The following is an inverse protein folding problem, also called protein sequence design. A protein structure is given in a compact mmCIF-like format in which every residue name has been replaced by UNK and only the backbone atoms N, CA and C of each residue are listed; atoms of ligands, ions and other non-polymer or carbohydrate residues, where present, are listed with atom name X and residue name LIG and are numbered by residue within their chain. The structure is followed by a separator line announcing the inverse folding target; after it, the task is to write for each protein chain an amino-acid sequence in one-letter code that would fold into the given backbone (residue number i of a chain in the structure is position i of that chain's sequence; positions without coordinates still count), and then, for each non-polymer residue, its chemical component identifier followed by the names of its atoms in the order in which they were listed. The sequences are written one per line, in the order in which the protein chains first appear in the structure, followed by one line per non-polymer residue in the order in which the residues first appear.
data_IF_329514135948
#
_entry.id   IF_329514135948
#
_cell.length_a   1.000
_cell.length_b   1.000
_cell.length_c   1.000
_cell.angle_alpha   90.00
_cell.angle_beta   90.00
_cell.angle_gamma   90.00
#
_symmetry.space_group_name_H-M   'P 1'
#
loop_
_entity.id
_entity.type
_entity.pdbx_description
1 polymer ?
#
# COMPACT_ATOMS: atom_id res chain seq x y z
N UNK A 1 -45.63 44.41 -22.42
CA UNK A 1 -44.35 44.94 -21.56
C UNK A 1 -45.17 46.56 -21.24
N UNK A 2 -45.60 47.23 -22.39
CA UNK A 2 -45.96 48.76 -21.50
C UNK A 2 -47.79 48.43 -20.99
N UNK A 3 -48.17 47.70 -20.11
CA UNK A 3 -49.37 47.89 -19.02
C UNK A 3 -48.50 47.45 -17.53
N UNK A 4 -47.33 46.52 -18.05
CA UNK A 4 -46.37 46.45 -16.37
C UNK A 4 -45.51 47.58 -16.51
N UNK A 5 -44.79 48.10 -17.05
CA UNK A 5 -44.61 49.47 -16.59
C UNK A 5 -45.35 51.07 -16.48
N UNK A 6 -46.34 50.78 -16.90
CA UNK A 6 -47.37 51.70 -16.70
C UNK A 6 -47.88 51.30 -15.06
N UNK A 7 -48.10 50.07 -14.73
CA UNK A 7 -48.43 50.03 -13.33
C UNK A 7 -46.73 50.06 -12.48
N UNK A 8 -45.79 50.13 -12.65
CA UNK A 8 -44.49 50.70 -11.90
C UNK A 8 -44.69 52.05 -12.28
N UNK A 9 -45.16 52.56 -13.25
CA UNK A 9 -45.25 53.79 -12.71
C UNK A 9 -45.97 54.61 -12.04
N UNK A 10 -47.50 54.68 -12.21
CA UNK A 10 -47.97 54.23 -11.20
C UNK A 10 -47.95 54.40 -9.77
N UNK A 11 -47.39 52.88 -9.36
CA UNK A 11 -46.80 52.59 -8.05
C UNK A 11 -45.90 53.31 -7.53
N UNK A 12 -44.98 54.39 -7.81
CA UNK A 12 -43.89 55.16 -7.90
C UNK A 12 -44.29 56.66 -7.84
N UNK A 13 -45.65 56.95 -8.02
CA UNK A 13 -46.52 58.25 -7.81
C UNK A 13 -47.08 58.12 -6.46
N UNK A 14 -47.29 57.00 -6.04
CA UNK A 14 -47.94 56.24 -4.74
C UNK A 14 -46.87 57.40 -3.57
N UNK A 15 -48.02 58.36 -2.53
CA UNK A 15 -47.45 58.52 -0.82
C UNK A 15 -46.93 57.19 -0.35
N UNK A 16 -46.09 58.00 0.79
CA UNK A 16 -45.34 56.94 1.35
C UNK A 16 -46.15 55.92 2.12
N UNK A 17 -47.68 56.42 2.74
CA UNK A 17 -48.38 55.37 3.32
C UNK A 17 -49.17 54.80 1.93
N UNK A 18 -49.31 54.62 1.10
CA UNK A 18 -49.40 53.93 0.03
C UNK A 18 -49.20 52.67 -0.24
N UNK A 19 -47.57 52.96 -0.52
CA UNK A 19 -46.49 52.48 -1.05
C UNK A 19 -46.63 51.11 0.56
N UNK A 20 -46.51 51.57 1.34
CA UNK A 20 -46.37 51.02 2.76
C UNK A 20 -47.62 50.18 2.78
N UNK A 21 -48.78 50.57 2.16
CA UNK A 21 -50.22 49.89 2.15
C UNK A 21 -49.78 48.50 1.57
N UNK A 22 -49.60 49.07 0.33
CA UNK A 22 -49.21 48.20 -1.18
C UNK A 22 -48.35 46.79 -0.64
N UNK A 23 -47.06 47.23 0.58
CA UNK A 23 -45.98 46.12 0.59
C UNK A 23 -46.75 44.99 1.61
N UNK A 24 -47.07 45.80 2.59
CA UNK A 24 -48.02 44.58 3.45
C UNK A 24 -48.97 43.95 3.26
N UNK A 25 -49.76 44.67 2.26
CA UNK A 25 -51.01 43.70 1.30
C UNK A 25 -50.26 42.51 0.34
N UNK A 26 -49.00 42.66 -0.07
CA UNK A 26 -48.27 41.81 -0.95
C UNK A 26 -47.80 40.55 0.02
N UNK A 27 -46.84 41.43 1.29
CA UNK A 27 -46.29 40.46 2.59
C UNK A 27 -47.03 39.58 3.22
N UNK A 28 -48.28 40.31 3.37
CA UNK A 28 -49.75 39.56 3.92
C UNK A 28 -50.30 37.86 3.46
N UNK A 29 -50.18 38.81 1.82
CA UNK A 29 -50.52 37.72 0.65
C UNK A 29 -49.17 36.33 0.48
N UNK A 30 -48.05 37.02 0.25
CA UNK A 30 -47.12 35.78 0.18
C UNK A 30 -47.13 35.25 1.86
N UNK A 31 -47.25 35.57 2.81
CA UNK A 31 -46.90 35.08 4.10
C UNK A 31 -48.07 34.14 4.24
N UNK A 32 -49.36 34.26 3.84
CA UNK A 32 -50.65 32.99 3.44
C UNK A 32 -50.58 32.21 2.49
N UNK A 33 -50.08 32.75 1.35
CA UNK A 33 -49.76 31.67 0.36
C UNK A 33 -48.48 30.50 0.65
N UNK A 34 -47.78 31.02 1.26
CA UNK A 34 -46.57 30.31 1.68
C UNK A 34 -47.36 28.86 3.08
N UNK A 35 -47.91 29.43 3.78
CA UNK A 35 -48.75 28.88 4.98
C UNK A 35 -49.68 28.00 4.67
N UNK A 36 -50.58 28.38 3.59
CA UNK A 36 -51.84 28.01 3.41
C UNK A 36 -51.87 27.00 2.32
N UNK A 37 -50.99 27.21 1.06
CA UNK A 37 -50.82 26.40 -0.17
C UNK A 37 -49.50 25.86 -0.10
N UNK A 38 -48.09 26.12 0.25
CA UNK A 38 -47.00 25.64 0.11
C UNK A 38 -46.94 24.46 1.19
N UNK A 39 -46.58 24.95 2.56
CA UNK A 39 -46.62 24.48 3.46
C UNK A 39 -47.77 23.45 3.57
N UNK A 40 -48.90 23.64 3.55
CA UNK A 40 -49.98 23.23 3.72
C UNK A 40 -49.98 21.88 2.55
N UNK A 41 -49.74 21.78 1.41
CA UNK A 41 -49.61 20.80 0.73
C UNK A 41 -48.50 19.61 0.55
N UNK A 42 -47.37 20.99 1.27
CA UNK A 42 -46.22 19.56 1.69
C UNK A 42 -46.53 18.82 2.95
N UNK A 43 -46.86 19.26 3.59
CA UNK A 43 -47.67 19.00 4.66
C UNK A 43 -48.28 17.49 4.12
N UNK A 44 -49.23 17.79 3.76
CA UNK A 44 -50.58 16.23 3.45
C UNK A 44 -49.69 15.59 2.59
N UNK A 45 -48.18 15.90 1.50
CA UNK A 45 -47.63 15.08 1.24
C UNK A 45 -46.74 14.55 1.98
N UNK A 46 -46.00 14.66 2.88
CA UNK A 46 -45.29 14.17 4.02
C UNK A 46 -46.15 13.50 5.07
N UNK A 47 -47.50 13.56 5.15
CA UNK A 47 -48.54 12.82 6.25
C UNK A 47 -48.77 11.51 5.13
N UNK A 48 -48.68 11.65 4.05
CA UNK A 48 -48.95 10.53 3.15
C UNK A 48 -48.03 9.79 2.94
N UNK A 49 -46.96 9.63 3.46
CA UNK A 49 -45.55 9.24 3.26
C UNK A 49 -45.68 8.00 4.74
N UNK A 50 -45.26 6.97 4.05
CA UNK A 50 -45.28 5.66 5.82
C UNK A 50 -44.17 6.44 6.47
N UNK A 51 -43.07 6.54 5.82
CA UNK A 51 -41.96 6.96 6.58
C UNK A 51 -41.47 8.36 7.56
N UNK A 52 -42.30 7.38 8.69
CA UNK A 52 -42.13 8.69 9.96
C UNK A 52 -41.13 10.07 10.14
N UNK A 53 -39.77 9.91 9.95
CA UNK A 53 -39.17 10.58 10.12
C UNK A 53 -38.83 12.20 8.91
N UNK A 54 -39.84 12.02 7.84
CA UNK A 54 -40.14 12.92 7.46
C UNK A 54 -41.31 14.04 8.19
N UNK A 55 -42.19 13.43 8.81
CA UNK A 55 -43.03 14.39 9.45
C UNK A 55 -42.11 15.39 10.95
N UNK A 56 -41.10 14.14 11.49
CA UNK A 56 -40.37 15.35 12.11
C UNK A 56 -39.92 16.49 12.14
N UNK A 57 -39.51 16.20 10.26
CA UNK A 57 -38.68 16.98 9.84
C UNK A 57 -39.50 18.28 9.49
N UNK A 58 -40.83 18.21 8.82
CA UNK A 58 -41.59 19.13 8.38
C UNK A 58 -41.41 20.06 9.39
N UNK A 59 -41.87 19.77 10.76
CA UNK A 59 -42.38 20.75 11.71
C UNK A 59 -41.41 21.86 12.05
N UNK A 60 -40.11 21.42 12.23
CA UNK A 60 -39.20 22.65 12.36
C UNK A 60 -38.94 23.09 11.32
N UNK A 61 -38.62 22.34 9.51
CA UNK A 61 -38.45 23.67 8.35
C UNK A 61 -39.55 24.07 7.95
N UNK A 62 -40.51 24.20 8.72
CA UNK A 62 -41.93 24.59 8.15
C UNK A 62 -42.04 26.21 9.16
N UNK A 63 -41.57 26.08 10.05
CA UNK A 63 -41.23 27.17 11.11
C UNK A 63 -40.05 28.40 10.61
N UNK A 64 -39.27 27.72 9.96
CA UNK A 64 -38.31 28.75 9.38
C UNK A 64 -38.27 28.95 8.04
N UNK A 65 -39.20 27.97 7.10
CA UNK A 65 -39.10 28.65 5.99
C UNK A 65 -40.55 29.70 6.15
N UNK A 66 -41.36 29.85 7.31
CA UNK A 66 -42.07 30.91 7.28
C UNK A 66 -41.37 32.15 8.09
N UNK A 67 -40.35 31.85 8.79
CA UNK A 67 -39.32 32.80 8.97
C UNK A 67 -38.57 33.49 8.10
N UNK A 68 -37.76 32.70 6.70
CA UNK A 68 -37.90 33.20 5.66
C UNK A 68 -38.29 33.66 4.65
N UNK A 69 -39.33 33.57 4.57
CA UNK A 69 -40.32 34.39 3.88
C UNK A 69 -40.75 35.31 4.20
N UNK A 70 -40.61 36.13 5.52
CA UNK A 70 -40.98 37.35 6.53
C UNK A 70 -39.56 38.11 6.12
N UNK A 71 -38.84 37.78 6.38
CA UNK A 71 -37.76 38.46 5.87
C UNK A 71 -37.16 38.60 5.05
N UNK A 72 -37.84 38.03 3.35
CA UNK A 72 -37.67 38.42 1.96
C UNK A 72 -38.84 39.64 2.02
N UNK A 73 -39.76 39.58 2.68
CA UNK A 73 -40.89 40.75 2.63
C UNK A 73 -40.44 42.02 2.80
N UNK A 74 -39.91 42.01 4.66
CA UNK A 74 -39.26 42.75 4.68
C UNK A 74 -38.13 43.49 3.87
N UNK A 75 -37.06 43.10 3.23
CA UNK A 75 -35.75 43.05 2.66
C UNK A 75 -36.88 43.85 1.24
N UNK A 76 -37.62 42.77 0.67
CA UNK A 76 -38.59 43.55 -0.72
C UNK A 76 -39.11 45.00 -0.21
N UNK A 77 -39.65 44.79 0.54
CA UNK A 77 -40.39 45.85 1.07
C UNK A 77 -39.07 46.99 1.44
N UNK A 78 -38.18 46.80 1.99
CA UNK A 78 -37.04 47.79 2.08
C UNK A 78 -36.18 48.47 0.51
N UNK A 79 -36.60 47.58 0.17
CA UNK A 79 -35.92 47.77 -1.11
C UNK A 79 -36.67 48.59 -2.07
N UNK A 80 -38.00 48.51 -1.92
CA UNK A 80 -39.34 49.74 -2.46
C UNK A 80 -39.08 50.85 -1.85
N UNK A 81 -39.41 50.79 -0.60
CA UNK A 81 -39.50 52.07 -0.06
C UNK A 81 -38.23 53.06 0.41
N UNK A 82 -37.42 52.28 0.87
CA UNK A 82 -36.38 53.30 1.37
C UNK A 82 -34.86 52.18 0.35
N UNK A 83 -34.22 52.06 -0.10
CA UNK A 83 -33.23 51.81 -1.22
C UNK A 83 -31.95 51.73 0.30
N UNK A 84 -31.88 53.29 0.60
CA UNK A 84 -30.84 53.75 1.27
C UNK A 84 -30.85 52.67 2.38
N UNK A 85 -31.86 52.80 3.33
CA UNK A 85 -31.96 52.11 4.77
C UNK A 85 -31.62 50.66 4.28
N UNK A 86 -31.83 50.09 3.34
CA UNK A 86 -31.56 48.54 2.76
C UNK A 86 -30.00 48.17 2.53
N UNK A 87 -29.27 49.40 1.67
CA UNK A 87 -27.62 49.42 1.81
C UNK A 87 -27.48 49.43 2.97
N UNK A 88 -28.11 50.49 3.90
CA UNK A 88 -27.29 50.25 5.55
C UNK A 88 -27.08 49.22 6.22
N UNK A 89 -28.93 48.31 5.84
CA UNK A 89 -28.90 47.32 7.10
C UNK A 89 -28.69 45.88 5.85
N UNK A 90 -27.63 45.64 4.89
CA UNK A 90 -27.94 44.89 4.29
C UNK A 90 -26.89 43.88 4.59
N UNK A 91 -25.88 43.80 5.44
CA UNK A 91 -25.03 43.28 6.13
C UNK A 91 -25.73 42.08 7.39
N UNK A 92 -26.35 43.17 7.86
CA UNK A 92 -27.45 42.80 9.26
C UNK A 92 -28.29 41.80 8.00
N UNK A 93 -28.88 41.70 7.30
CA UNK A 93 -29.49 41.14 6.58
C UNK A 93 -28.78 39.61 6.09
N UNK A 94 -28.14 39.64 5.98
CA UNK A 94 -27.15 39.07 5.16
C UNK A 94 -26.65 37.77 6.09
N UNK A 95 -26.65 37.91 7.57
CA UNK A 95 -26.16 37.53 9.01
C UNK A 95 -27.67 36.45 9.22
N UNK A 96 -28.40 37.40 9.14
CA UNK A 96 -29.98 36.70 9.79
C UNK A 96 -30.20 35.56 8.58
N UNK A 97 -29.65 36.00 7.04
CA UNK A 97 -30.09 34.86 6.17
C UNK A 97 -29.20 33.47 6.41
N UNK A 98 -27.71 33.51 6.71
CA UNK A 98 -26.98 32.83 6.98
C UNK A 98 -27.53 31.67 8.43
N UNK A 99 -27.80 32.65 9.37
CA UNK A 99 -28.06 31.56 10.29
C UNK A 99 -29.48 30.95 10.14
N UNK A 100 -30.59 31.58 9.68
CA UNK A 100 -31.80 30.76 8.93
C UNK A 100 -31.38 29.18 8.24
N UNK A 101 -30.39 29.59 7.37
CA UNK A 101 -30.18 28.48 6.10
C UNK A 101 -29.58 27.52 7.39
N UNK A 102 -28.55 28.41 7.98
CA UNK A 102 -28.13 27.41 8.87
C UNK A 102 -28.77 26.47 9.75
N UNK A 103 -29.60 26.85 10.60
CA UNK A 103 -30.50 26.57 11.56
C UNK A 103 -31.49 25.47 10.64
N UNK A 104 -32.13 25.55 9.66
CA UNK A 104 -32.68 24.36 8.50
C UNK A 104 -31.52 23.08 8.11
N UNK A 105 -30.53 23.77 7.82
CA UNK A 105 -29.10 22.57 7.39
C UNK A 105 -29.50 21.58 8.76
N UNK A 106 -28.93 22.27 9.52
CA UNK A 106 -28.45 21.31 11.31
C UNK A 106 -29.80 20.90 11.60
N UNK A 107 -30.65 21.40 11.61
CA UNK A 107 -32.14 20.52 12.09
C UNK A 107 -32.27 19.61 11.26
N UNK A 108 -32.31 19.62 9.14
CA UNK A 108 -32.26 18.51 8.63
C UNK A 108 -31.41 17.20 8.80
N UNK A 109 -29.71 17.44 9.43
CA UNK A 109 -29.18 16.55 9.98
C UNK A 109 -29.77 16.02 11.36
N UNK A 110 -29.94 16.48 12.49
CA UNK A 110 -30.51 16.28 13.05
C UNK A 110 -31.64 14.68 12.62
N UNK A 111 -32.59 15.38 12.17
CA UNK A 111 -33.48 13.97 11.75
C UNK A 111 -33.49 13.39 10.97
N UNK A 112 -32.48 13.44 9.91
CA UNK A 112 -32.57 12.45 8.87
C UNK A 112 -31.07 11.74 8.70
N UNK A 113 -30.54 12.05 9.66
CA UNK A 113 -28.92 11.32 10.27
C UNK A 113 -29.39 9.79 10.88
N UNK A 114 -30.39 9.46 11.82
CA UNK A 114 -30.60 8.54 12.16
C UNK A 114 -31.20 7.46 11.10
N UNK A 115 -32.18 7.74 10.76
CA UNK A 115 -32.88 7.14 9.73
C UNK A 115 -31.96 6.44 8.44
N UNK A 116 -31.20 7.73 8.25
CA UNK A 116 -29.84 7.44 7.38
C UNK A 116 -28.96 5.84 8.29
N UNK A 117 -28.42 5.93 8.83
CA UNK A 117 -27.74 5.27 9.72
C UNK A 117 -28.66 3.77 9.72
N UNK A 118 -29.60 3.42 10.07
CA UNK A 118 -30.40 2.41 10.64
C UNK A 118 -30.84 1.91 8.84
N UNK A 119 -30.81 2.57 7.69
CA UNK A 119 -30.69 2.00 6.26
C UNK A 119 -29.69 1.33 5.67
N UNK A 120 -28.72 2.04 6.69
CA UNK A 120 -27.19 1.66 5.74
C UNK A 120 -26.88 0.36 7.06
N UNK A 121 -27.27 0.27 8.21
CA UNK A 121 -26.78 -0.59 9.02
C UNK A 121 -28.05 -2.20 8.75
N UNK A 122 -29.31 -1.71 8.25
CA UNK A 122 -30.08 -3.20 7.93
C UNK A 122 -29.48 -4.21 6.93
N UNK A 123 -28.68 -3.89 6.24
CA UNK A 123 -28.04 -5.24 5.49
C UNK A 123 -27.34 -5.72 6.22
N UNK A 124 -26.74 -5.75 7.41
CA UNK A 124 -25.69 -6.83 8.57
C UNK A 124 -26.32 -6.97 9.89
N UNK A 125 -26.85 -7.95 9.87
CA UNK A 125 -26.94 -8.65 11.63
C UNK A 125 -25.95 -8.19 12.23
N UNK A 126 -25.66 -6.41 12.72
CA UNK A 126 -24.43 -6.32 13.56
C UNK A 126 -25.00 -4.86 14.87
N UNK A 127 -24.93 -5.50 16.23
CA UNK A 127 -25.50 -4.84 17.01
C UNK A 127 -25.71 -3.21 16.71
N UNK A 128 -26.63 -2.92 16.80
CA UNK A 128 -27.00 -1.39 16.84
C UNK A 128 -26.44 -0.73 18.42
N UNK A 129 -25.53 0.12 18.35
CA UNK A 129 -25.00 0.29 19.49
C UNK A 129 -25.29 1.76 19.63
N UNK A 130 -26.39 2.33 19.94
CA UNK A 130 -27.43 3.81 19.93
C UNK A 130 -26.70 4.50 20.53
N UNK A 131 -25.21 4.68 20.78
CA UNK A 131 -24.18 6.24 21.70
C UNK A 131 -23.75 6.83 20.27
N UNK A 132 -23.74 6.26 18.61
CA UNK A 132 -22.58 6.05 18.14
C UNK A 132 -23.64 7.14 17.15
N UNK A 133 -25.25 7.51 17.13
CA UNK A 133 -25.94 8.22 15.80
C UNK A 133 -25.85 9.63 16.58
N UNK A 134 -25.82 10.21 18.10
CA UNK A 134 -25.81 11.12 18.53
C UNK A 134 -24.39 11.53 18.45
N UNK A 135 -23.48 11.41 17.99
CA UNK A 135 -22.31 11.40 17.98
C UNK A 135 -21.97 12.26 16.23
N UNK A 136 -22.10 11.23 15.67
CA UNK A 136 -21.79 11.81 13.92
C UNK A 136 -22.99 13.01 13.57
N UNK A 137 -24.09 13.35 14.29
CA UNK A 137 -25.19 13.91 14.21
C UNK A 137 -24.66 15.69 15.07
N UNK A 138 -24.03 15.45 16.06
CA UNK A 138 -23.43 16.47 17.11
C UNK A 138 -22.49 16.76 16.45
N UNK A 139 -22.04 15.81 15.57
CA UNK A 139 -20.26 16.65 14.85
C UNK A 139 -20.49 16.95 13.30
N UNK A 140 -21.42 16.73 12.76
CA UNK A 140 -21.82 17.07 11.42
C UNK A 140 -22.01 18.81 11.73
N UNK A 141 -23.20 18.72 12.51
CA UNK A 141 -23.71 19.75 13.28
C UNK A 141 -23.12 21.11 13.88
N UNK A 142 -21.53 20.55 14.46
CA UNK A 142 -20.59 21.31 14.61
C UNK A 142 -19.99 22.00 13.55
N UNK A 143 -19.45 21.31 12.74
CA UNK A 143 -19.00 21.53 11.28
C UNK A 143 -19.64 22.71 10.84
N UNK A 144 -21.29 22.56 10.84
CA UNK A 144 -22.24 23.66 10.06
C UNK A 144 -21.84 24.54 10.85
N UNK A 145 -22.08 24.69 12.17
CA UNK A 145 -22.04 26.19 13.20
C UNK A 145 -20.61 26.58 12.90
N UNK A 146 -20.02 25.93 12.84
CA UNK A 146 -18.28 26.61 12.84
C UNK A 146 -18.70 27.42 11.42
N UNK A 147 -18.57 26.81 10.57
CA UNK A 147 -19.03 27.32 8.81
C UNK A 147 -19.96 28.60 9.43
N UNK A 148 -21.39 28.73 9.95
CA UNK A 148 -21.79 29.65 9.98
C UNK A 148 -21.14 30.64 10.34
N UNK A 149 -20.15 30.86 11.37
CA UNK A 149 -19.35 31.42 12.05
C UNK A 149 -18.92 32.54 11.29
N UNK A 150 -18.04 30.91 10.81
CA UNK A 150 -17.39 31.81 9.42
C UNK A 150 -17.94 33.07 8.30
N UNK A 151 -19.04 32.87 7.72
CA UNK A 151 -19.64 33.50 7.30
C UNK A 151 -19.90 34.66 7.62
N UNK A 152 -20.53 34.62 9.07
CA UNK A 152 -20.81 36.02 10.01
C UNK A 152 -19.61 36.62 9.91
N UNK A 153 -18.62 36.06 9.87
CA UNK A 153 -17.19 37.14 10.27
C UNK A 153 -16.64 38.22 8.88
N UNK A 154 -17.28 36.91 7.61
CA UNK A 154 -16.87 37.56 6.64
C UNK A 154 -17.89 38.53 6.42
N UNK A 155 -18.91 38.25 6.25
CA UNK A 155 -20.08 39.63 6.36
C UNK A 155 -19.85 41.20 6.97
N UNK A 156 -19.38 40.66 8.10
CA UNK A 156 -18.64 41.78 9.28
C UNK A 156 -17.65 42.57 8.65
N UNK A 157 -16.58 41.85 7.71
CA UNK A 157 -15.38 42.63 7.00
C UNK A 157 -14.70 42.10 7.81
N UNK A 158 -14.61 41.35 9.37
CA UNK A 158 -13.55 40.69 10.24
C UNK A 158 -12.45 39.99 9.46
N UNK A 159 -11.33 40.80 9.60
CA UNK A 159 -9.89 39.89 9.05
C UNK A 159 -9.85 38.46 10.50
N UNK A 160 -9.83 37.36 9.47
CA UNK A 160 -9.94 36.49 9.90
C UNK A 160 -9.23 34.80 9.37
N UNK A 161 -8.06 35.67 8.63
CA UNK A 161 -6.75 34.85 8.40
C UNK A 161 -5.78 34.52 9.20
N UNK A 162 -6.00 34.99 10.47
CA UNK A 162 -4.92 34.50 11.30
C UNK A 162 -5.41 33.21 12.16
N UNK A 163 -7.09 33.84 12.26
CA UNK A 163 -7.61 32.08 13.07
C UNK A 163 -7.86 31.13 11.77
N UNK A 164 -8.00 31.54 10.78
CA UNK A 164 -8.02 30.25 9.83
C UNK A 164 -6.52 29.58 9.68
N UNK A 165 -5.81 30.24 9.51
CA UNK A 165 -4.01 29.90 9.44
C UNK A 165 -3.78 28.66 11.12
N UNK A 166 -4.38 29.46 12.03
CA UNK A 166 -4.24 28.97 12.94
C UNK A 166 -5.15 27.32 13.12
N UNK A 167 -6.34 27.33 12.39
CA UNK A 167 -7.08 26.18 12.81
C UNK A 167 -6.77 25.18 11.39
N UNK A 168 -6.36 25.31 10.63
CA UNK A 168 -5.14 25.10 9.73
C UNK A 168 -4.14 23.93 10.08
N UNK A 169 -3.37 25.04 10.88
CA UNK A 169 -1.98 24.21 11.67
C UNK A 169 -2.64 23.35 12.56
N UNK A 170 -3.74 23.30 13.57
CA UNK A 170 -4.24 22.26 14.63
C UNK A 170 -4.69 21.32 13.45
N UNK A 171 -5.13 21.26 13.09
CA UNK A 171 -6.20 20.61 12.06
C UNK A 171 -4.90 19.68 11.32
N UNK A 172 -3.86 19.75 10.76
CA UNK A 172 -2.70 19.27 10.37
C UNK A 172 -1.78 18.77 11.53
N UNK A 173 -1.82 19.64 12.64
CA UNK A 173 -1.34 18.30 13.46
C UNK A 173 -2.08 17.18 14.15
N UNK A 174 -3.34 17.70 14.37
CA UNK A 174 -4.34 16.80 14.51
C UNK A 174 -4.72 15.10 13.42
N UNK A 175 -4.08 15.49 12.28
CA UNK A 175 -4.10 14.90 10.87
C UNK A 175 -2.85 14.13 11.41
N UNK A 176 -1.52 14.69 11.67
CA UNK A 176 -0.57 13.70 11.85
C UNK A 176 -0.68 12.89 12.77
N UNK A 177 -0.85 13.52 14.08
CA UNK A 177 -1.17 12.63 15.73
C UNK A 177 -2.19 11.59 14.82
N UNK A 178 -2.96 11.42 13.93
CA UNK A 178 -4.06 10.18 13.34
C UNK A 178 -3.99 9.32 12.74
N UNK A 179 -2.69 10.11 11.99
CA UNK A 179 -2.61 8.84 10.27
C UNK A 179 -2.56 7.68 10.54
N UNK A 180 -1.46 7.42 11.65
CA UNK A 180 -1.43 5.96 11.82
C UNK A 180 -3.03 5.05 12.32
N UNK A 181 -3.47 5.76 13.37
CA UNK A 181 -5.48 5.25 13.78
C UNK A 181 -5.94 5.37 12.41
N UNK A 182 -6.19 6.09 11.41
CA UNK A 182 -6.88 6.31 10.31
C UNK A 182 -6.17 4.87 9.48
N UNK A 183 -4.70 5.24 9.06
CA UNK A 183 -4.33 3.59 8.15
C UNK A 183 -4.44 2.08 8.61
N UNK A 184 -4.34 2.36 9.72
CA UNK A 184 -5.35 0.86 10.84
C UNK A 184 -6.57 0.69 10.30
N UNK A 185 -7.45 1.62 10.20
CA UNK A 185 -8.92 1.13 10.33
C UNK A 185 -9.15 1.03 8.42
N UNK A 186 -8.23 1.53 7.79
CA UNK A 186 -8.10 1.41 6.10
C UNK A 186 -7.51 -0.08 6.23
N UNK A 187 -6.63 -0.46 6.24
CA UNK A 187 -5.64 -1.35 6.50
C UNK A 187 -7.13 -2.88 6.45
N UNK A 188 -7.28 -2.45 7.29
CA UNK A 188 -8.73 -3.19 7.79
C UNK A 188 -9.67 -3.31 7.24
N UNK A 189 -10.40 -2.24 6.62
CA UNK A 189 -11.16 -2.46 5.63
C UNK A 189 -10.72 -3.09 3.93
N UNK A 190 -9.62 -2.33 4.21
CA UNK A 190 -9.18 -3.13 2.47
C UNK A 190 -9.29 -4.45 2.14
N UNK A 191 -8.69 -5.42 3.63
CA UNK A 191 -8.81 -6.61 3.85
C UNK A 191 -9.65 -6.95 4.02
N UNK A 192 -10.90 -6.44 4.23
CA UNK A 192 -12.62 -6.94 3.94
C UNK A 192 -13.14 -6.79 2.86
N UNK A 193 -12.52 -5.89 2.10
CA UNK A 193 -13.22 -5.75 0.46
C UNK A 193 -12.23 -6.40 -0.38
N UNK A 194 -10.92 -6.64 -0.40
CA UNK A 194 -10.31 -7.25 -1.28
C UNK A 194 -10.26 -8.86 -1.04
N UNK A 195 -10.63 -9.09 0.55
CA UNK A 195 -10.38 -10.67 0.98
C UNK A 195 -9.47 -11.49 0.31
N UNK A 196 -7.87 -11.52 0.43
CA UNK A 196 -7.04 -12.14 -0.15
C UNK A 196 -6.98 -13.52 0.38
N UNK A 197 -7.51 -13.60 1.60
CA UNK A 197 -7.91 -14.98 2.33
C UNK A 197 -8.98 -15.37 2.48
N UNK A 198 -9.79 -16.50 2.85
CA UNK A 198 -10.85 -16.65 3.85
C UNK A 198 -10.58 -17.46 5.13
N UNK A 199 -11.21 -17.41 6.08
CA UNK A 199 -11.47 -18.54 7.32
C UNK A 199 -11.43 -19.98 6.48
N UNK A 200 -9.80 -20.70 7.01
CA UNK A 200 -9.75 -21.68 6.76
C UNK A 200 -8.55 -22.07 5.55
N UNK A 201 -8.10 -20.94 5.24
CA UNK A 201 -7.40 -21.15 4.26
C UNK A 201 -5.96 -21.04 4.88
N UNK A 202 -5.01 -22.04 4.72
CA UNK A 202 -3.55 -22.19 4.78
C UNK A 202 -2.81 -21.15 4.02
N UNK A 203 -2.32 -20.26 4.52
CA UNK A 203 -1.24 -19.07 4.56
C UNK A 203 -0.08 -18.77 4.70
N UNK A 204 1.19 -18.19 4.16
CA UNK A 204 2.33 -18.06 4.68
C UNK A 204 2.49 -16.64 4.42
N UNK A 205 2.48 -16.46 5.40
CA UNK A 205 3.15 -14.50 5.80
C UNK A 205 4.37 -14.44 6.50
N UNK A 206 5.31 -13.66 5.82
CA UNK A 206 6.69 -13.73 6.48
C UNK A 206 7.02 -14.60 7.28
N UNK A 207 7.16 -15.79 6.75
CA UNK A 207 8.21 -16.90 7.03
C UNK A 207 6.84 -17.54 7.87
N UNK A 208 5.93 -17.54 8.46
CA UNK A 208 4.74 -17.69 9.57
C UNK A 208 3.78 -18.67 8.34
N UNK A 209 3.64 -19.87 8.73
CA UNK A 209 2.95 -20.66 7.54
C UNK A 209 1.77 -21.46 9.04
N UNK A 210 0.41 -21.24 8.69
CA UNK A 210 -0.69 -21.81 9.25
C UNK A 210 -2.23 -21.95 8.92
N UNK A 211 -2.95 -22.11 9.68
CA UNK A 211 -4.09 -22.04 8.75
C UNK A 211 -4.90 -20.76 9.32
N UNK A 212 -6.17 -19.62 8.41
CA UNK A 212 -6.51 -18.92 9.10
C UNK A 212 -7.74 -19.12 9.88
N UNK A 213 -7.63 -18.85 11.84
CA UNK A 213 -9.02 -19.10 12.12
C UNK A 213 -9.77 -18.22 12.33
N UNK A 214 -9.72 -16.98 12.26
CA UNK A 214 -10.54 -16.25 12.26
C UNK A 214 -9.63 -14.97 12.03
N UNK A 215 -10.21 -13.59 11.43
CA UNK A 215 -9.99 -12.34 10.80
C UNK A 215 -11.07 -11.58 11.48
N UNK A 216 -10.18 -10.64 12.74
CA UNK A 216 -10.90 -9.58 13.59
C UNK A 216 -10.79 -8.24 12.59
N UNK A 217 -11.42 -7.06 13.55
CA UNK A 217 -11.69 -6.00 12.73
C UNK A 217 -9.83 -5.27 12.76
N UNK A 218 -9.03 -5.87 14.05
CA UNK A 218 -7.43 -5.04 13.98
C UNK A 218 -6.62 -6.00 13.87
N UNK A 219 -6.70 -7.77 13.73
CA UNK A 219 -5.71 -8.56 13.50
C UNK A 219 -6.36 -9.72 13.23
N UNK A 220 -5.71 -10.65 12.60
CA UNK A 220 -6.07 -12.04 11.99
C UNK A 220 -5.26 -13.11 12.89
N UNK A 221 -5.87 -13.99 12.82
CA UNK A 221 -5.30 -15.19 13.78
C UNK A 221 -5.15 -16.79 13.02
N UNK A 222 -3.90 -17.13 13.12
CA UNK A 222 -3.23 -18.24 12.07
C UNK A 222 -3.20 -19.06 13.28
N UNK A 223 -3.25 -20.66 12.55
CA UNK A 223 -3.01 -21.77 13.35
C UNK A 223 -2.12 -22.09 13.41
N UNK A 224 -0.79 -22.26 13.86
CA UNK A 224 0.65 -23.12 13.17
C UNK A 224 -0.08 -25.08 13.09
N UNK A 225 1.24 -25.80 12.45
CA UNK A 225 1.42 -26.72 12.63
C UNK A 225 1.57 -27.29 14.19
N UNK A 226 2.38 -26.30 14.95
CA UNK A 226 2.85 -26.73 15.89
C UNK A 226 1.48 -26.53 16.76
N UNK A 227 0.74 -25.50 16.41
CA UNK A 227 -0.32 -25.87 17.51
C UNK A 227 -0.85 -24.41 18.34
N UNK A 228 0.47 -23.35 17.65
CA UNK A 228 -0.07 -22.32 17.99
C UNK A 228 -0.25 -21.12 17.66
N UNK A 229 -0.81 -20.20 18.14
CA UNK A 229 -2.11 -19.54 17.53
C UNK A 229 -1.65 -18.10 17.47
N UNK A 230 -0.98 -17.67 16.72
CA UNK A 230 -0.54 -16.27 16.16
C UNK A 230 -1.52 -15.44 15.54
N UNK A 231 -1.09 -14.06 16.32
CA UNK A 231 -1.73 -13.19 16.09
C UNK A 231 -1.17 -11.98 15.21
N UNK A 232 -1.48 -11.98 13.90
CA UNK A 232 -0.89 -11.06 13.04
C UNK A 232 -1.66 -9.69 12.94
N UNK A 233 -0.91 -8.01 13.53
CA UNK A 233 -2.24 -6.84 13.03
C UNK A 233 -2.66 -7.31 11.27
N UNK A 234 -3.60 -6.53 11.33
CA UNK A 234 -4.00 -6.32 9.79
C UNK A 234 -3.03 -5.46 9.22
N UNK A 235 -2.66 -4.60 9.93
CA UNK A 235 -1.33 -3.28 8.94
C UNK A 235 -0.46 -4.38 8.34
N UNK A 236 0.59 -5.20 9.09
CA UNK A 236 1.45 -6.05 8.86
C UNK A 236 1.13 -7.12 7.78
N UNK A 237 0.11 -7.69 7.73
CA UNK A 237 -0.61 -8.07 6.18
C UNK A 237 -1.08 -7.49 5.23
N UNK A 238 -1.29 -6.43 5.25
CA UNK A 238 -1.18 -5.48 3.75
C UNK A 238 -0.01 -5.18 3.57
N UNK A 239 0.90 -4.77 4.20
CA UNK A 239 2.07 -4.29 4.02
C UNK A 239 3.36 -5.44 3.45
N UNK A 240 2.52 -6.83 3.66
CA UNK A 240 3.40 -8.06 3.52
C UNK A 240 2.97 -8.81 2.38
N UNK A 241 3.83 -9.75 2.09
CA UNK A 241 3.74 -10.45 0.79
C UNK A 241 2.94 -11.69 1.42
N UNK A 242 1.65 -12.37 1.25
CA UNK A 242 0.82 -13.13 1.79
C UNK A 242 0.82 -14.35 0.78
N UNK A 243 1.28 -15.07 0.85
CA UNK A 243 1.49 -16.71 -0.17
C UNK A 243 -0.14 -17.09 0.53
N UNK A 244 -0.85 -17.54 -0.50
CA UNK A 244 -1.84 -17.77 -0.17
C UNK A 244 -1.91 -19.74 -0.96
N UNK A 245 -2.22 -20.51 0.13
CA UNK A 245 -1.56 -22.21 -0.46
C UNK A 245 -3.02 -22.66 -0.99
N UNK A 246 -3.81 -22.25 -0.15
CA UNK A 246 -5.61 -22.72 -0.48
C UNK A 246 -6.27 -21.78 -2.15
N UNK A 247 -5.93 -21.11 -2.26
CA UNK A 247 -6.05 -20.52 -3.50
C UNK A 247 -4.97 -20.93 -5.07
N UNK A 248 -3.95 -22.05 -4.96
CA UNK A 248 -2.39 -21.34 -5.56
C UNK A 248 -3.31 -22.68 -6.69
N UNK A 249 -4.04 -23.60 -6.98
CA UNK A 249 -3.95 -24.56 -7.80
C UNK A 249 -4.31 -24.17 -8.92
N UNK A 250 -3.60 -24.39 -9.76
CA UNK A 250 -4.06 -23.78 -11.29
C UNK A 250 -5.40 -24.38 -11.98
N UNK A 251 -5.94 -23.68 -12.74
CA UNK A 251 -7.30 -24.74 -13.38
C UNK A 251 -8.05 -24.33 -12.69
N UNK A 252 -8.61 -23.37 -11.64
CA UNK A 252 -9.48 -23.03 -10.72
C UNK A 252 -9.46 -24.11 -10.08
N UNK A 253 -8.99 -24.95 -9.23
CA UNK A 253 -9.24 -25.55 -8.12
C UNK A 253 -8.45 -25.27 -6.96
N UNK A 254 -8.57 -24.56 -5.59
CA UNK A 254 -8.25 -23.61 -4.99
C UNK A 254 -7.39 -24.52 -3.98
N UNK A 255 -8.04 -25.47 -3.55
CA UNK A 255 -6.93 -26.58 -2.76
C UNK A 255 -5.67 -27.63 -3.49
N UNK A 256 -5.67 -27.32 -4.66
CA UNK A 256 -4.86 -28.45 -5.28
C UNK A 256 -3.39 -27.80 -5.12
N UNK A 257 -2.63 -28.79 -4.92
CA UNK A 257 -1.04 -28.71 -4.75
C UNK A 257 -0.12 -28.95 -5.82
N UNK A 258 1.33 -28.35 -6.15
CA UNK A 258 2.01 -29.70 -7.02
C UNK A 258 3.13 -30.11 -5.70
N UNK A 259 2.96 -31.00 -5.23
CA UNK A 259 3.76 -32.24 -4.78
C UNK A 259 5.15 -32.17 -5.32
N UNK A 260 6.32 -31.56 -4.81
CA UNK A 260 7.84 -32.04 -5.44
C UNK A 260 8.26 -32.67 -4.42
N UNK A 261 8.50 -33.82 -5.17
CA UNK A 261 9.47 -35.11 -4.74
C UNK A 261 10.84 -35.41 -4.65
N UNK A 262 11.92 -35.23 -3.98
CA UNK A 262 13.22 -35.26 -4.93
C UNK A 262 13.81 -36.87 -4.47
N UNK A 263 14.44 -37.26 -5.30
CA UNK A 263 14.94 -38.69 -5.38
C UNK A 263 15.96 -39.19 -6.12
N UNK A 264 16.93 -39.16 -5.27
CA UNK A 264 18.59 -39.35 -5.92
C UNK A 264 18.86 -41.49 -5.59
N UNK A 265 19.91 -41.14 -6.74
CA UNK A 265 19.83 -42.87 -7.74
C UNK A 265 21.37 -42.38 -8.15
N UNK A 266 22.25 -43.79 -7.85
CA UNK A 266 23.24 -44.00 -8.70
C UNK A 266 23.65 -43.94 -10.39
N UNK A 267 25.03 -43.23 -10.45
CA UNK A 267 25.31 -42.79 -11.70
C UNK A 267 25.26 -44.37 -12.74
N UNK A 268 25.70 -45.18 -12.34
CA UNK A 268 24.97 -46.33 -12.99
C UNK A 268 23.85 -46.84 -13.75
N UNK A 269 22.43 -46.07 -13.01
CA UNK A 269 20.90 -46.14 -13.01
C UNK A 269 20.84 -45.77 -14.45
N UNK A 270 20.34 -46.18 -15.30
CA UNK A 270 19.05 -45.84 -16.47
C UNK A 270 18.51 -44.36 -16.37
N UNK A 271 18.47 -43.40 -16.91
CA UNK A 271 17.39 -42.37 -16.52
C UNK A 271 16.18 -42.41 -17.23
N UNK A 272 16.37 -43.06 -18.40
CA UNK A 272 14.55 -43.62 -18.72
C UNK A 272 13.86 -44.08 -17.93
N UNK A 273 14.74 -45.69 -17.29
CA UNK A 273 13.85 -46.55 -16.64
C UNK A 273 13.43 -46.01 -15.31
N UNK A 274 14.28 -44.87 -14.88
CA UNK A 274 14.15 -44.36 -13.21
C UNK A 274 12.73 -43.61 -13.29
N UNK A 275 12.89 -42.61 -14.91
CA UNK A 275 12.00 -41.96 -14.71
C UNK A 275 10.36 -42.95 -14.93
N UNK A 276 10.59 -43.72 -15.80
CA UNK A 276 9.20 -44.58 -15.81
C UNK A 276 8.88 -45.17 -14.49
N UNK A 277 9.96 -45.65 -13.47
CA UNK A 277 9.23 -46.45 -12.69
C UNK A 277 8.58 -44.89 -11.55
N UNK A 278 9.64 -43.65 -11.32
CA UNK A 278 8.46 -42.88 -10.98
C UNK A 278 7.60 -42.65 -10.98
N UNK A 279 7.16 -42.15 -12.66
CA UNK A 279 5.62 -42.09 -13.18
C UNK A 279 4.83 -43.24 -13.16
N UNK A 280 5.36 -44.36 -12.97
CA UNK A 280 4.47 -45.10 -12.62
C UNK A 280 3.98 -45.60 -11.25
N UNK A 281 4.75 -45.20 -9.66
CA UNK A 281 4.23 -44.90 -8.64
C UNK A 281 3.58 -43.94 -8.61
N UNK A 282 3.96 -42.57 -8.94
CA UNK A 282 2.95 -41.42 -9.04
C UNK A 282 2.13 -41.44 -9.52
N UNK A 283 1.27 -42.49 -10.38
CA UNK A 283 -0.04 -42.78 -11.14
C UNK A 283 -0.92 -44.44 -10.07
N UNK A 284 -0.18 -44.82 -9.21
CA UNK A 284 -0.23 -45.35 -8.33
C UNK A 284 -0.85 -45.01 -7.04
N UNK A 285 -0.29 -43.67 -6.94
CA UNK A 285 -1.17 -43.24 -5.76
C UNK A 285 -2.26 -42.35 -5.57
N UNK A 286 -3.03 -42.83 -4.31
CA UNK A 286 -4.31 -42.65 -3.97
C UNK A 286 -4.46 -41.22 -3.67
N UNK A 287 -3.44 -40.48 -3.36
CA UNK A 287 -3.81 -39.07 -3.28
C UNK A 287 -3.32 -38.29 -3.98
N UNK A 288 -2.90 -38.65 -5.09
CA UNK A 288 -2.19 -38.15 -6.47
C UNK A 288 -3.95 -37.77 -7.62
N UNK A 289 -3.50 -36.82 -8.57
CA UNK A 289 -4.20 -36.65 -9.66
C UNK A 289 -3.82 -36.99 -10.98
N UNK A 290 -4.97 -37.71 -11.93
CA UNK A 290 -4.65 -37.85 -12.80
C UNK A 290 -3.94 -36.60 -14.10
N UNK A 291 -4.74 -35.62 -13.84
CA UNK A 291 -4.28 -34.30 -14.39
C UNK A 291 -4.54 -33.25 -13.53
N UNK A 292 -3.29 -32.45 -14.08
CA UNK A 292 -2.66 -32.81 -14.66
C UNK A 292 -1.34 -33.57 -14.65
N UNK A 293 -0.57 -34.79 -15.44
CA UNK A 293 0.26 -35.48 -16.01
C UNK A 293 1.31 -35.42 -15.17
N UNK A 294 1.42 -36.38 -14.04
CA UNK A 294 2.94 -36.21 -13.25
C UNK A 294 4.10 -36.04 -14.27
N UNK A 295 5.03 -35.62 -13.77
CA UNK A 295 6.39 -35.16 -14.48
C UNK A 295 7.25 -35.81 -13.56
N UNK A 296 8.36 -36.36 -13.93
CA UNK A 296 9.86 -36.70 -13.61
C UNK A 296 10.84 -36.32 -14.44
N UNK A 297 11.64 -35.62 -13.98
CA UNK A 297 12.74 -34.35 -14.57
C UNK A 297 13.84 -34.96 -13.99
N UNK A 298 15.37 -35.28 -14.12
CA UNK A 298 16.56 -35.11 -14.29
C UNK A 298 16.92 -33.69 -13.62
N UNK A 299 17.18 -33.34 -12.54
CA UNK A 299 17.03 -31.92 -12.21
C UNK A 299 18.73 -31.55 -11.82
N UNK A 300 19.56 -32.78 -11.67
CA UNK A 300 20.74 -32.45 -11.24
C UNK A 300 21.72 -33.45 -11.10
N UNK A 301 22.97 -33.27 -11.86
CA UNK A 301 24.43 -34.54 -11.78
C UNK A 301 24.93 -33.92 -10.63
N UNK A 302 24.82 -34.46 -9.35
CA UNK A 302 25.24 -34.49 -7.84
C UNK A 302 26.76 -34.76 -8.08
N UNK A 303 27.11 -35.01 -6.92
CA UNK A 303 28.62 -35.71 -6.65
C UNK A 303 28.75 -37.15 -7.19
N UNK A 304 28.00 -37.87 -6.33
CA UNK A 304 27.58 -39.11 -6.40
C UNK A 304 26.10 -39.59 -6.40
N UNK A 305 25.32 -38.83 -7.13
CA UNK A 305 24.11 -39.19 -7.54
C UNK A 305 23.17 -38.52 -8.47
N UNK A 306 22.53 -39.13 -9.37
CA UNK A 306 21.51 -38.94 -10.24
C UNK A 306 20.45 -38.27 -9.58
N UNK A 307 20.06 -36.69 -9.52
CA UNK A 307 19.34 -36.46 -8.47
C UNK A 307 17.82 -36.10 -9.43
N UNK A 308 16.60 -36.61 -8.96
CA UNK A 308 14.93 -36.66 -10.07
C UNK A 308 14.84 -36.01 -9.27
N UNK A 309 13.32 -35.28 -10.15
CA UNK A 309 12.46 -34.52 -9.43
C UNK A 309 11.29 -34.95 -10.57
N UNK A 310 10.49 -35.67 -8.80
CA UNK A 310 9.01 -35.95 -9.20
C UNK A 310 7.83 -34.75 -8.93
N UNK A 311 6.96 -34.31 -10.00
CA UNK A 311 6.49 -33.79 -10.10
C UNK A 311 4.62 -34.23 -9.59
N UNK A 312 4.11 -34.26 -9.06
CA UNK A 312 2.55 -34.95 -8.67
C UNK A 312 1.89 -33.40 -8.34
N UNK A 313 0.67 -33.74 -8.63
CA UNK A 313 -0.68 -33.19 -8.18
C UNK A 313 -1.51 -33.98 -7.31
N UNK A 314 -2.04 -32.94 -6.06
CA UNK A 314 -3.20 -33.69 -5.12
C UNK A 314 -3.95 -32.70 -5.08
N UNK A 315 -5.53 -33.54 -4.98
CA UNK A 315 -6.40 -32.77 -4.89
C UNK A 315 -6.60 -31.52 -3.41
N UNK A 316 -6.37 -32.05 -2.62
CA UNK A 316 -6.00 -30.91 -1.14
C UNK A 316 -4.77 -31.35 -0.78
N UNK A 317 -4.33 -29.67 0.02
CA UNK A 317 -2.95 -30.06 0.58
C UNK A 317 -3.32 -30.67 1.87
N UNK A 318 -4.32 -30.73 2.74
CA UNK A 318 -4.01 -31.51 3.67
C UNK A 318 -3.95 -32.79 3.62
N UNK A 319 -3.67 -33.69 2.22
CA UNK A 319 -3.27 -34.75 2.09
C UNK A 319 -1.50 -34.91 1.67
N UNK A 320 -0.95 -33.61 1.87
CA UNK A 320 0.65 -33.54 1.54
C UNK A 320 1.71 -34.52 2.05
N UNK A 321 1.49 -34.73 3.24
CA UNK A 321 2.46 -35.69 4.14
C UNK A 321 2.25 -36.78 3.52
N UNK A 322 0.53 -37.51 3.86
CA UNK A 322 0.24 -38.91 3.34
C UNK A 322 0.46 -38.89 2.27
N UNK A 323 0.48 -38.62 1.26
CA UNK A 323 1.19 -38.91 -0.48
C UNK A 323 2.39 -38.48 -0.06
N UNK A 324 3.28 -37.54 0.63
CA UNK A 324 4.55 -38.17 0.09
C UNK A 324 5.02 -39.24 1.08
N UNK A 325 4.66 -39.62 2.09
CA UNK A 325 4.88 -40.58 2.69
C UNK A 325 4.70 -41.33 1.62
N UNK A 326 3.69 -41.97 1.43
CA UNK A 326 3.35 -43.10 0.28
C UNK A 326 4.31 -43.38 -1.00
N UNK A 327 4.52 -41.97 -1.24
CA UNK A 327 5.47 -41.97 -2.63
C UNK A 327 7.02 -42.75 -2.23
N UNK A 328 7.13 -41.98 -1.02
CA UNK A 328 8.62 -42.91 -0.36
C UNK A 328 8.70 -43.95 -0.13
N UNK A 329 7.89 -44.10 0.51
CA UNK A 329 7.64 -45.85 0.56
C UNK A 329 7.91 -46.97 -0.36
N UNK A 330 7.16 -46.22 -0.68
CA UNK A 330 6.72 -46.85 -2.58
C UNK A 330 8.06 -47.19 -3.82
N UNK A 331 8.43 -45.69 -3.55
CA UNK A 331 10.15 -45.77 -4.05
C UNK A 331 10.63 -46.57 -3.64
N UNK A 332 10.61 -46.31 -2.32
CA UNK A 332 12.07 -47.76 -1.57
C UNK A 332 11.39 -49.02 -2.03
N UNK A 333 10.35 -49.77 -1.97
CA UNK A 333 9.97 -51.15 -2.58
C UNK A 333 10.41 -50.96 -3.77
N UNK A 334 9.53 -50.74 -4.49
CA UNK A 334 9.91 -50.66 -6.21
C UNK A 334 11.13 -50.51 -6.54
N UNK A 335 12.12 -49.43 -6.05
CA UNK A 335 13.48 -49.59 -6.33
C UNK A 335 14.48 -50.89 -5.85
N UNK A 336 13.92 -51.54 -4.56
CA UNK A 336 14.88 -52.65 -4.21
C UNK A 336 14.29 -53.85 -5.33
N UNK A 337 12.80 -53.88 -6.15
CA UNK A 337 12.36 -54.94 -6.70
C UNK A 337 13.11 -54.69 -8.10
N UNK A 338 12.83 -53.72 -8.19
CA UNK A 338 13.40 -53.06 -9.89
C UNK A 338 15.38 -53.27 -10.01
N UNK A 339 15.73 -52.73 -8.82
CA UNK A 339 17.49 -53.43 -8.62
C UNK A 339 17.44 -51.99 -8.66
N UNK A 340 17.12 -50.85 -8.19
CA UNK A 340 17.89 -49.34 -8.71
C UNK A 340 18.37 -48.96 -7.06
N UNK A 341 19.41 -48.34 -7.37
CA UNK A 341 20.75 -48.14 -6.45
C UNK A 341 20.51 -46.95 -5.83
N UNK A 342 19.95 -46.50 -4.53
CA UNK A 342 19.97 -45.52 -3.99
C UNK A 342 21.35 -45.45 -3.30
N UNK A 343 22.09 -44.35 -3.61
CA UNK A 343 23.48 -44.07 -3.25
C UNK A 343 23.59 -44.05 -1.80
N UNK A 344 24.21 -44.19 -1.26
CA UNK A 344 24.63 -43.64 0.44
C UNK A 344 26.42 -43.15 0.85
N UNK A 345 27.06 -42.13 0.64
CA UNK A 345 27.92 -41.85 0.80
C UNK A 345 29.01 -42.60 0.77
N UNK A 346 30.24 -43.32 0.18
CA UNK A 346 31.08 -43.92 0.64
C UNK A 346 32.13 -43.27 0.62
N UNK A 347 32.84 -43.40 1.68
CA UNK A 347 34.35 -42.44 1.87
C UNK A 347 35.61 -43.53 1.24
N UNK A 348 35.86 -43.82 0.18
CA UNK A 348 37.21 -44.42 0.33
C UNK A 348 38.67 -43.84 0.45
N UNK A 349 38.65 -43.44 1.82
CA UNK A 349 40.66 -43.49 1.94
C UNK A 349 41.51 -44.30 0.83
N UNK A 350 42.09 -44.22 -0.02
CA UNK A 350 42.36 -44.43 -1.25
C UNK A 350 44.27 -44.76 0.31
N UNK A 351 44.58 -45.58 0.26
CA UNK A 351 46.13 -45.34 0.89
C UNK A 351 46.90 -44.82 0.05
N UNK A 352 47.70 -43.84 -0.12
CA UNK A 352 48.54 -43.60 -0.86
C UNK A 352 48.93 -44.52 -1.70
N UNK A 353 49.31 -43.66 -2.93
CA UNK A 353 50.11 -45.15 -3.61
C UNK A 353 51.18 -44.44 -3.52
N UNK A 354 51.58 -45.44 -2.81
CA UNK A 354 53.56 -45.17 -2.65
C UNK A 354 53.62 -46.02 -4.28
N UNK A 355 53.77 -45.39 -5.50
CA UNK A 355 54.46 -45.73 -6.59
C UNK A 355 55.48 -46.24 -6.47
N UNK A 356 56.24 -47.44 -6.54
CA UNK A 356 57.86 -47.11 -6.66
C UNK A 356 58.16 -46.04 -7.65
N UNK A 357 59.33 -45.68 -6.42
CA UNK A 357 60.09 -44.79 -7.17
C UNK A 357 61.55 -44.97 -8.52
N UNK A 358 60.69 -44.84 -9.59
CA UNK A 358 61.57 -45.52 -10.75
C UNK A 358 62.69 -44.54 -10.91
N UNK A 359 63.47 -43.94 -11.32
CA UNK A 359 65.05 -43.39 -11.21
C UNK A 359 64.33 -42.56 -12.48
N UNK A 360 63.62 -42.15 -13.35
CA UNK A 360 63.36 -41.37 -14.35
C UNK A 360 62.33 -40.28 -13.14
N UNK A 361 61.57 -40.68 -12.30
CA UNK A 361 60.64 -39.76 -12.12
C UNK A 361 61.33 -38.24 -10.89
N UNK A 362 62.64 -39.20 -10.46
CA UNK A 362 63.73 -38.31 -9.46
C UNK A 362 64.43 -36.85 -10.71
N UNK A 363 64.54 -37.44 -11.59
CA UNK A 363 64.94 -36.94 -12.18
C UNK A 363 63.90 -35.51 -13.15
N UNK A 364 62.69 -36.23 -13.34
CA UNK A 364 61.47 -35.08 -13.13
C UNK A 364 61.27 -34.41 -12.09
N UNK A 365 61.63 -34.80 -10.81
CA UNK A 365 60.92 -33.64 -9.92
C UNK A 365 62.10 -32.85 -9.77
N UNK A 366 63.01 -33.26 -9.66
CA UNK A 366 64.23 -32.14 -9.65
C UNK A 366 64.33 -31.29 -11.16
N UNK A 367 63.83 -31.60 -11.85
CA UNK A 367 64.20 -30.48 -12.97
C UNK A 367 62.75 -29.81 -12.55
N UNK A 368 61.43 -30.58 -11.99
CA UNK A 368 59.96 -29.15 -11.99
C UNK A 368 60.64 -27.99 -10.59
N UNK A 369 61.64 -29.32 -9.84
CA UNK A 369 61.94 -27.87 -8.75
C UNK A 369 62.88 -26.94 -8.88
N UNK A 370 63.60 -27.23 -9.94
CA UNK A 370 64.71 -26.46 -10.48
C UNK A 370 64.10 -25.25 -11.24
N UNK A 371 62.85 -26.08 -12.27
CA UNK A 371 61.83 -25.06 -13.06
C UNK A 371 61.45 -23.48 -12.27
N UNK A 372 60.65 -24.01 -10.97
CA UNK A 372 60.27 -23.34 -10.04
C UNK A 372 61.27 -22.70 -9.28
N UNK A 373 62.51 -22.81 -8.62
CA UNK A 373 63.20 -22.40 -8.52
C UNK A 373 64.06 -21.07 -9.31
N UNK A 374 64.56 -21.46 -10.82
CA UNK A 374 64.60 -20.32 -11.58
C UNK A 374 63.63 -19.23 -11.83
N UNK A 375 62.32 -19.82 -12.09
CA UNK A 375 61.12 -18.84 -12.31
C UNK A 375 60.83 -18.34 -10.45
N UNK A 376 60.99 -18.87 -9.81
CA UNK A 376 61.09 -17.93 -8.54
C UNK A 376 62.20 -16.43 -8.63
N UNK A 377 63.44 -16.62 -8.90
CA UNK A 377 64.41 -16.02 -8.90
C UNK A 377 64.61 -14.77 -10.13
N UNK A 378 63.77 -15.39 -11.25
CA UNK A 378 63.79 -14.31 -12.48
C UNK A 378 62.56 -13.65 -11.91
N UNK A 379 61.29 -14.13 -11.52
CA UNK A 379 60.41 -13.16 -10.62
C UNK A 379 60.95 -11.74 -9.91
N UNK A 380 61.68 -12.64 -8.76
CA UNK A 380 62.24 -11.95 -7.90
C UNK A 380 63.22 -10.64 -8.09
N UNK A 381 64.13 -11.17 -9.26
CA UNK A 381 64.79 -9.98 -9.92
C UNK A 381 63.82 -8.87 -11.17
N UNK A 382 63.08 -9.45 -11.43
CA UNK A 382 62.02 -8.43 -12.13
C UNK A 382 61.66 -7.62 -11.22
N UNK A 383 60.79 -8.21 -10.02
CA UNK A 383 60.52 -7.09 -8.58
C UNK A 383 62.12 -5.95 -8.71
N UNK A 384 62.79 -6.64 -8.32
CA UNK A 384 63.95 -5.59 -7.87
C UNK A 384 63.86 -4.87 -8.91
N UNK A 385 64.28 -5.03 -10.67
CA UNK A 385 64.53 -3.90 -10.86
C UNK A 385 63.67 -3.05 -11.07
N UNK A 386 62.10 -3.20 -11.56
CA UNK A 386 61.12 -2.76 -11.23
C UNK A 386 60.81 -1.85 -9.78
N UNK A 387 61.32 -2.03 -8.74
CA UNK A 387 61.26 -1.38 -7.54
C UNK A 387 62.90 -0.48 -7.65
N UNK A 388 63.17 -0.53 -8.52
CA UNK A 388 65.01 0.52 -8.31
C UNK A 388 64.45 1.55 -9.34
N UNK A 389 63.88 1.06 -10.88
CA UNK A 389 63.35 1.74 -11.71
C UNK A 389 61.95 2.87 -11.52
N UNK A 390 61.49 2.42 -10.41
CA UNK A 390 60.02 3.19 -9.95
C UNK A 390 60.83 4.22 -9.12
N UNK A 391 61.76 3.95 -7.52
CA UNK A 391 62.19 4.42 -7.01
C UNK A 391 63.30 6.24 -7.38
N UNK A 392 63.90 5.41 -8.72
CA UNK A 392 64.67 6.79 -9.42
C UNK A 392 63.82 7.57 -10.12
N UNK A 393 62.51 7.13 -11.03
CA UNK A 393 61.64 8.34 -10.83
C UNK A 393 60.59 8.97 -10.13
N UNK A 394 60.53 8.74 -9.05
CA UNK A 394 60.23 8.97 -7.75
C UNK A 394 61.26 10.30 -7.52
N UNK A 395 62.77 9.95 -7.50
CA UNK A 395 63.69 10.75 -6.86
C UNK A 395 64.19 11.74 -8.13
N UNK A 396 63.80 11.48 -9.24
CA UNK A 396 63.51 12.41 -10.67
C UNK A 396 62.78 13.68 -10.06
N UNK A 397 61.05 12.89 -10.10
CA UNK A 397 60.27 13.86 -9.78
C UNK A 397 60.28 14.93 -8.44
N UNK A 398 61.10 14.23 -7.40
CA UNK A 398 61.11 15.51 -6.54
C UNK A 398 62.38 16.37 -6.42
N UNK A 399 63.04 15.95 -7.56
CA UNK A 399 64.29 17.18 -7.90
C UNK A 399 63.53 17.87 -8.74
N UNK A 400 62.73 17.61 -9.64
CA UNK A 400 62.05 18.48 -10.96
C UNK A 400 61.06 19.69 -9.81
N UNK A 401 60.53 18.74 -8.90
CA UNK A 401 59.59 19.64 -7.52
C UNK A 401 60.58 20.40 -6.94
N UNK A 402 61.62 20.48 -6.59
CA UNK A 402 62.48 21.76 -6.07
C UNK A 402 62.90 22.45 -6.74
N UNK A 403 63.75 21.97 -8.24
CA UNK A 403 63.54 22.90 -8.99
C UNK A 403 62.61 24.47 -9.17
N UNK A 404 61.14 23.81 -8.97
CA UNK A 404 60.10 24.51 -9.23
C UNK A 404 59.75 25.87 -8.15
N UNK A 405 60.17 25.67 -6.63
CA UNK A 405 61.07 26.44 -5.51
C UNK A 405 61.72 27.99 -5.97
N UNK A 406 62.69 27.36 -7.12
CA UNK A 406 63.76 28.66 -7.15
C UNK A 406 62.63 29.79 -7.87
N UNK A 407 63.27 30.74 -7.14
CA UNK A 407 62.20 32.11 -7.64
C UNK A 407 63.29 32.96 -8.41
N UNK A 408 64.24 32.21 -9.13
CA UNK A 408 64.77 32.80 -10.70
C UNK A 408 64.57 32.35 -12.29
N UNK A 409 63.61 31.47 -11.73
CA UNK A 409 62.73 30.66 -13.01
C UNK A 409 61.76 31.29 -13.66
N UNK A 410 62.16 31.83 -15.23
CA UNK A 410 60.73 32.57 -15.49
C UNK A 410 59.08 31.22 -16.21
N UNK A 411 58.10 32.16 -16.37
CA UNK A 411 57.07 31.33 -16.29
C UNK A 411 56.85 30.31 -17.16
N UNK A 412 57.69 30.25 -18.33
CA UNK A 412 57.81 29.27 -19.15
C UNK A 412 58.32 28.25 -18.89
N UNK A 413 59.09 28.27 -17.91
CA UNK A 413 60.22 27.13 -17.75
C UNK A 413 59.80 26.66 -16.74
N UNK A 414 59.05 27.34 -15.90
CA UNK A 414 58.41 26.09 -14.69
C UNK A 414 57.08 25.61 -15.34
N UNK A 415 56.77 26.20 -16.61
CA UNK A 415 55.54 25.01 -17.07
C UNK A 415 56.11 24.08 -17.99
N UNK A 416 57.68 23.87 -18.19
CA UNK A 416 58.28 22.75 -18.54
C UNK A 416 58.40 21.90 -17.94
N UNK A 417 58.99 22.25 -16.96
CA UNK A 417 59.25 21.69 -15.54
C UNK A 417 58.03 20.72 -14.55
N UNK A 418 56.64 21.42 -14.78
CA UNK A 418 55.37 21.00 -14.39
C UNK A 418 54.85 19.72 -15.71
N UNK A 419 54.97 20.26 -17.05
CA UNK A 419 54.66 19.00 -17.83
C UNK A 419 55.68 17.85 -17.84
N UNK A 420 56.85 17.92 -17.58
CA UNK A 420 58.04 16.65 -17.33
C UNK A 420 57.76 15.87 -16.21
N UNK A 421 56.88 16.75 -14.56
CA UNK A 421 56.71 16.20 -13.33
C UNK A 421 55.52 15.47 -14.17
N UNK A 422 54.79 16.14 -14.47
CA UNK A 422 53.01 15.24 -14.94
C UNK A 422 53.54 14.03 -16.01
N UNK A 423 53.91 13.98 -16.90
CA UNK A 423 54.86 12.78 -17.76
C UNK A 423 55.35 11.73 -16.81
N UNK A 424 56.36 12.09 -15.90
CA UNK A 424 56.87 11.09 -14.98
C UNK A 424 55.92 10.45 -13.82
N UNK A 425 55.32 11.37 -13.72
CA UNK A 425 54.21 10.76 -12.52
C UNK A 425 53.50 9.67 -13.14
N UNK A 426 52.46 10.02 -14.86
CA UNK A 426 52.18 8.81 -15.05
C UNK A 426 52.90 7.75 -15.75
N UNK A 427 54.04 7.90 -15.92
CA UNK A 427 54.62 7.04 -15.83
C UNK A 427 55.04 5.88 -14.49
N UNK A 428 54.57 6.83 -13.20
CA UNK A 428 54.78 6.46 -12.30
C UNK A 428 53.66 5.89 -12.06
N UNK A 429 52.41 6.07 -11.88
CA UNK A 429 50.83 5.13 -12.00
C UNK A 429 50.98 4.04 -12.52
N UNK A 430 52.10 3.91 -13.39
CA UNK A 430 51.64 2.24 -14.48
C UNK A 430 52.47 1.80 -13.98
N UNK A 431 53.48 1.85 -12.67
CA UNK A 431 54.28 0.87 -11.73
C UNK A 431 53.42 0.32 -10.84
N UNK A 432 52.50 1.92 -10.06
CA UNK A 432 51.72 2.11 -8.66
C UNK A 432 50.21 0.77 -8.94
N UNK A 433 49.53 0.43 -10.11
CA UNK A 433 48.54 0.48 -10.88
C UNK A 433 48.35 -1.01 -11.11
N UNK A 434 49.47 -1.85 -11.11
CA UNK A 434 49.34 -3.83 -11.08
C UNK A 434 49.42 -3.93 -9.27
#
# INVERSE_FOLDING_TARGET
MNELTALFDWAETLSIYGKIGICLSLSALLFIFTKYVLLKKLGDFVEKTEVGWDNDLFAPLSIRTLAFCIIICVNASLAWLSPEALTSLINLINIVYIIILTSMISSTIKIVTPPFFHWINSSKEGVSVTGRNNFVSGFMRLIIWCFCIYLILTELQLEITGILASIALFSLIIGMALQHTIGNILNSFLLAMDRPFDIGDRIEVDGIEGKVVSSGILSTKILTWSEELIIIPNNTLVSSTIRNMARGGGDGIPKRINLLVDISVAYDEEAPHVKKVLGDIAKRCPYTLDTPLSRVLLIKLSEYSLDFRLYTWIADYADEWPARDWILQEVSDTFRDEGIVIPYPVNIELKSQQKPLGEGRELTVRRKSARQHAARLQMSRADEIHREERDTVKAEIAWLEKQLSDKSLSTREKEKIRSEIASLSTTLDIFDGE
#
